data_IF_854741241335
#
_entry.id   IF_854741241335
#
_cell.length_a   1.000
_cell.length_b   1.000
_cell.length_c   1.000
_cell.angle_alpha   90.00
_cell.angle_beta   90.00
_cell.angle_gamma   90.00
#
_symmetry.space_group_name_H-M   'P 1'
#
loop_
_entity.id
_entity.type
_entity.pdbx_description
1 polymer ?
#
# COMPACT_ATOMS: atom_id res chain seq x y z
N UNK A 1 -1.08 -21.80 -3.31
CA UNK A 1 -0.68 -19.77 -4.06
C UNK A 1 0.12 -19.79 -3.40
N UNK A 2 0.78 -19.13 -4.62
CA UNK A 2 2.02 -18.54 -4.18
C UNK A 2 2.23 -16.81 -4.26
N UNK A 3 1.95 -16.25 -3.21
CA UNK A 3 1.72 -14.92 -3.51
C UNK A 3 3.87 -14.18 -3.81
N UNK A 4 3.59 -13.87 -5.04
CA UNK A 4 4.87 -13.16 -4.74
C UNK A 4 4.92 -12.15 -3.57
N UNK A 5 6.10 -12.26 -2.70
CA UNK A 5 6.93 -11.00 -1.96
C UNK A 5 6.91 -9.92 -2.52
N UNK A 6 5.81 -8.68 -2.06
CA UNK A 6 5.79 -7.45 -2.32
C UNK A 6 7.54 -7.07 -2.47
N UNK A 7 7.93 -6.27 -3.49
CA UNK A 7 8.95 -5.59 -3.32
C UNK A 7 8.64 -4.24 -2.60
N UNK A 8 10.11 -3.60 -1.68
CA UNK A 8 10.03 -2.37 -0.90
C UNK A 8 9.55 -0.94 -2.36
N UNK A 9 9.64 -1.05 -3.88
CA UNK A 9 9.17 -0.08 -4.43
C UNK A 9 7.64 -0.34 -5.13
N UNK A 10 7.13 -1.91 -5.14
CA UNK A 10 5.58 -1.58 -4.84
C UNK A 10 4.69 -1.33 -4.25
N UNK A 11 5.73 -1.83 -2.57
CA UNK A 11 4.80 -1.18 -1.48
C UNK A 11 5.11 0.19 -1.31
N UNK A 12 5.75 0.84 -1.45
CA UNK A 12 5.98 2.59 -1.76
C UNK A 12 4.63 2.82 -2.47
N UNK A 13 4.67 2.21 -3.49
CA UNK A 13 4.24 2.90 -5.10
C UNK A 13 2.58 2.75 -4.40
N UNK A 14 1.98 1.52 -4.10
CA UNK A 14 0.77 1.13 -3.24
C UNK A 14 0.23 1.90 -2.01
N UNK A 15 1.50 2.18 -1.14
CA UNK A 15 1.09 3.14 -0.22
C UNK A 15 0.63 4.62 -0.48
N UNK A 16 1.49 5.27 -1.86
CA UNK A 16 1.00 6.40 -1.96
C UNK A 16 0.19 6.63 -2.73
N UNK A 17 -0.23 5.43 -4.04
CA UNK A 17 -1.31 5.68 -4.50
C UNK A 17 -2.75 5.40 -3.68
N UNK A 18 -2.36 4.81 -2.40
CA UNK A 18 -4.00 4.49 -1.40
C UNK A 18 -4.28 5.87 -0.66
N UNK A 19 -3.48 6.49 -0.12
CA UNK A 19 -3.87 8.10 0.19
C UNK A 19 -4.18 9.39 -0.77
N UNK A 20 -4.15 9.26 -2.24
CA UNK A 20 -4.78 10.63 -2.61
C UNK A 20 -5.84 11.08 -2.32
N UNK A 21 -6.15 12.07 -2.19
CA UNK A 21 -5.21 13.15 -3.13
C UNK A 21 -4.58 13.69 -1.93
N UNK A 22 -3.90 12.96 -0.65
CA UNK A 22 -3.47 13.34 0.11
C UNK A 22 -1.95 13.40 -0.29
N UNK A 23 -1.51 13.93 0.40
CA UNK A 23 0.36 14.05 -0.20
C UNK A 23 0.87 12.77 0.93
N UNK A 24 1.83 11.31 -0.05
CA UNK A 24 2.28 10.41 0.62
C UNK A 24 3.73 10.50 0.72
N UNK A 25 4.62 10.87 1.78
CA UNK A 25 5.88 10.83 1.51
C UNK A 25 6.54 9.70 1.99
N UNK A 26 6.86 8.69 1.48
CA UNK A 26 7.75 7.18 1.71
C UNK A 26 9.08 7.42 1.76
N UNK A 27 9.84 6.80 2.68
CA UNK A 27 11.40 6.87 2.52
C UNK A 27 11.88 5.37 2.89
N UNK A 28 12.56 5.13 2.59
CA UNK A 28 13.18 3.37 1.97
C UNK A 28 14.51 3.54 3.05
N UNK A 29 14.43 2.74 4.21
CA UNK A 29 15.50 2.69 4.73
C UNK A 29 16.30 0.89 4.19
N UNK A 30 17.13 1.28 3.46
CA UNK A 30 18.09 -0.12 3.17
C UNK A 30 18.99 -1.04 4.01
N UNK A 31 19.45 -0.16 4.56
CA UNK A 31 20.25 -1.07 5.98
C UNK A 31 19.34 -1.94 6.97
N UNK A 32 18.24 -1.37 7.07
CA UNK A 32 16.83 -2.35 8.28
C UNK A 32 16.04 -3.10 7.03
N UNK A 33 15.89 -3.18 5.68
CA UNK A 33 14.90 -3.84 4.82
C UNK A 33 13.76 -3.58 5.20
N UNK A 34 13.38 -2.24 5.27
CA UNK A 34 11.76 -1.24 5.92
C UNK A 34 11.96 -0.14 4.91
N UNK A 35 10.49 0.79 5.58
CA UNK A 35 10.63 1.79 5.19
C UNK A 35 9.32 2.67 5.81
N UNK A 36 9.72 3.78 5.64
CA UNK A 36 8.85 4.66 7.09
C UNK A 36 7.89 5.38 5.77
N UNK A 37 6.41 5.46 6.21
CA UNK A 37 5.91 6.85 5.39
C UNK A 37 5.35 7.39 6.04
N UNK A 38 4.91 8.87 5.69
CA UNK A 38 4.13 9.86 5.91
C UNK A 38 3.23 10.35 5.23
N UNK A 39 2.07 11.05 5.90
CA UNK A 39 0.75 11.14 5.09
C UNK A 39 0.65 12.42 5.53
N UNK A 40 0.43 13.39 4.60
CA UNK A 40 0.32 14.69 4.62
C UNK A 40 -0.98 14.92 4.17
N UNK A 41 -1.84 15.73 4.71
CA UNK A 41 -3.06 16.45 4.02
C UNK A 41 -2.47 17.31 2.92
N UNK A 42 -3.73 17.77 1.91
CA UNK A 42 -3.43 18.78 0.86
C UNK A 42 -3.16 19.92 1.33
N UNK A 43 -3.40 20.31 2.41
CA UNK A 43 -2.85 21.63 3.08
C UNK A 43 -1.35 21.68 3.97
N UNK A 44 -0.72 20.89 3.96
CA UNK A 44 0.55 20.57 4.51
C UNK A 44 0.52 20.11 5.84
N UNK A 45 -0.37 19.20 6.31
CA UNK A 45 -0.83 19.10 7.69
C UNK A 45 -0.37 17.76 8.00
N UNK A 46 0.74 17.21 8.71
CA UNK A 46 0.57 15.82 9.14
C UNK A 46 -0.53 15.41 9.50
N UNK A 47 -1.09 14.08 9.13
CA UNK A 47 -2.14 13.32 9.35
C UNK A 47 -1.65 11.99 9.81
N UNK A 48 -0.66 11.56 9.26
CA UNK A 48 -0.31 10.16 10.26
C UNK A 48 1.44 9.79 9.93
N UNK A 49 1.95 9.50 10.63
CA UNK A 49 3.38 9.40 10.51
C UNK A 49 3.66 7.19 10.97
N UNK A 50 4.01 6.37 9.95
CA UNK A 50 3.92 5.29 10.24
C UNK A 50 5.53 5.02 10.39
N UNK A 51 6.59 4.71 11.36
CA UNK A 51 7.87 5.26 11.81
C UNK A 51 8.61 4.39 10.71
N UNK A 52 8.40 2.80 10.36
CA UNK A 52 9.01 2.24 9.98
C UNK A 52 8.06 0.80 9.36
N UNK A 53 7.59 0.18 8.15
CA UNK A 53 7.10 -0.77 7.87
C UNK A 53 8.24 -1.80 7.60
N UNK A 54 8.50 -3.06 8.43
CA UNK A 54 9.36 -4.27 8.26
C UNK A 54 9.21 -4.89 7.02
N UNK A 55 10.28 -5.66 6.57
CA UNK A 55 10.45 -6.70 5.13
C UNK A 55 8.62 -7.76 5.26
N UNK A 56 8.58 -8.30 6.89
CA UNK A 56 7.52 -8.98 6.51
C UNK A 56 6.69 -8.75 6.56
N UNK A 57 6.13 -7.50 6.83
CA UNK A 57 4.79 -6.89 7.05
C UNK A 57 4.39 -6.28 5.13
N UNK A 58 5.54 -5.39 4.92
CA UNK A 58 5.28 -5.35 3.69
C UNK A 58 5.45 -6.44 2.64
N UNK A 59 6.40 -7.50 2.63
CA UNK A 59 6.50 -8.69 1.57
C UNK A 59 5.08 -9.15 1.44
N UNK A 60 4.19 -9.33 2.50
CA UNK A 60 2.78 -9.69 2.79
C UNK A 60 2.04 -8.56 1.80
N UNK A 61 1.23 -9.14 0.86
CA UNK A 61 0.31 -7.80 0.56
C UNK A 61 -1.01 -7.80 1.79
N UNK A 62 -1.07 -8.90 2.16
CA UNK A 62 -2.45 -8.54 3.30
C UNK A 62 -1.98 -7.87 4.44
N UNK A 63 -0.51 -7.96 4.90
CA UNK A 63 -0.49 -7.10 6.31
C UNK A 63 0.13 -5.37 5.55
N UNK A 64 0.94 -5.57 4.28
CA UNK A 64 0.57 -3.90 3.84
C UNK A 64 -1.09 -3.31 3.66
N UNK A 65 -1.87 -4.31 3.30
CA UNK A 65 -3.25 -3.50 3.02
C UNK A 65 -3.46 -3.15 4.45
N UNK A 66 -3.46 -4.05 5.11
CA UNK A 66 -3.84 -4.10 6.86
C UNK A 66 -3.70 -2.40 7.49
N UNK A 67 -2.42 -2.66 7.04
CA UNK A 67 -1.46 -1.38 7.54
C UNK A 67 -2.18 0.13 7.11
N UNK A 68 -1.88 -0.24 5.99
CA UNK A 68 -3.17 0.94 5.10
C UNK A 68 -4.28 1.10 5.12
N UNK A 69 -4.95 0.14 5.46
CA UNK A 69 -6.43 0.59 5.78
C UNK A 69 -6.73 0.94 7.37
N UNK A 70 -5.86 1.18 8.22
CA UNK A 70 -5.83 1.22 9.23
C UNK A 70 -5.27 2.84 9.23
N UNK A 71 -4.22 3.10 8.52
CA UNK A 71 -4.16 4.29 8.24
C UNK A 71 -4.60 5.43 7.56
N UNK A 72 -5.56 4.80 6.97
CA UNK A 72 -6.68 5.75 6.40
C UNK A 72 -7.73 5.89 7.21
N UNK A 73 -8.09 4.87 7.90
CA UNK A 73 -9.12 5.01 8.71
C UNK A 73 -8.64 5.82 9.83
N UNK A 74 -7.24 6.52 10.68
CA UNK A 74 -6.83 7.02 11.28
C UNK A 74 -6.72 8.86 10.57
N UNK A 75 -6.83 8.89 9.19
CA UNK A 75 -6.54 10.15 8.06
C UNK A 75 -8.27 10.43 7.89
N UNK A 76 -8.75 9.68 7.92
CA UNK A 76 -10.43 10.06 7.83
C UNK A 76 -11.04 10.63 9.17
N UNK A 77 -10.92 9.88 10.34
CA UNK A 77 -11.26 10.51 11.72
C UNK A 77 -10.69 12.01 11.79
N UNK A 78 -9.88 12.44 11.00
CA UNK A 78 -9.18 14.10 10.73
C UNK A 78 -10.14 14.49 9.83
N UNK A 79 -10.81 14.48 9.18
CA UNK A 79 -11.98 14.97 8.64
C UNK A 79 -11.18 15.23 7.47
N UNK A 80 -10.42 14.12 6.92
CA UNK A 80 -9.75 14.36 5.88
C UNK A 80 -10.21 13.03 5.15
N UNK A 81 -10.77 13.50 3.45
CA UNK A 81 -11.59 13.00 2.47
C UNK A 81 -10.59 12.10 1.68
N UNK A 82 -10.42 11.23 1.85
CA UNK A 82 -9.31 10.25 0.85
C UNK A 82 -10.51 9.41 0.23
N UNK A 83 -9.60 9.46 -1.23
CA UNK A 83 -10.16 8.30 -2.68
C UNK A 83 -9.82 6.69 -1.87
N UNK A 84 -11.60 6.21 -2.61
CA UNK A 84 -11.86 4.49 -2.56
C UNK A 84 -10.67 4.01 -3.15
N UNK A 85 -9.37 3.38 -2.24
CA UNK A 85 -8.60 2.64 -2.33
C UNK A 85 -8.49 1.22 -2.24
N UNK A 86 -8.93 0.35 -2.87
CA UNK A 86 -8.32 -1.29 -2.17
C UNK A 86 -6.90 -1.78 -3.10
N UNK A 87 -6.98 -2.67 -1.96
CA UNK A 87 -5.49 -3.34 -2.15
C UNK A 87 -5.27 -4.01 -3.66
N UNK A 88 -4.45 -3.71 -4.54
CA UNK A 88 -4.43 -4.65 -6.01
C UNK A 88 -4.51 -5.87 -5.96
N UNK A 89 -5.01 -6.73 -6.53
CA UNK A 89 -5.03 -8.42 -6.76
C UNK A 89 -3.43 -8.54 -7.52
N UNK A 90 -2.51 -8.58 -6.78
CA UNK A 90 -1.52 -9.29 -7.66
C UNK A 90 -1.59 -10.16 -7.72
N UNK A 91 -2.42 -10.91 -8.34
CA UNK A 91 -2.34 -11.88 -8.97
C UNK A 91 -1.39 -12.32 -10.48
N UNK A 92 -0.82 -13.35 -9.68
CA UNK A 92 0.50 -13.52 -10.63
C UNK A 92 -0.06 -14.06 -11.98
N UNK A 93 0.40 -13.18 -12.65
CA UNK A 93 0.74 -13.02 -14.36
C UNK A 93 -0.02 -14.40 -15.66
N UNK A 94 -1.24 -14.80 -14.87
CA UNK A 94 -1.50 -16.23 -15.80
C UNK A 94 -3.17 -15.59 -15.83
N UNK A 95 -3.52 -14.77 -16.48
CA UNK A 95 -4.30 -15.04 -17.53
C UNK A 95 -4.23 -16.06 -18.58
N UNK A 96 -4.52 -17.13 -17.94
CA UNK A 96 -4.60 -18.01 -19.28
C UNK A 96 -6.55 -17.49 -19.64
N UNK A 97 -6.45 -17.08 -20.76
CA UNK A 97 -7.89 -17.32 -20.89
C UNK A 97 -8.42 -18.85 -21.14
N UNK A 98 -9.25 -19.53 -20.61
CA UNK A 98 -9.59 -20.64 -20.64
C UNK A 98 -10.59 -20.81 -21.99
N UNK A 99 -10.10 -20.90 -23.34
CA UNK A 99 -10.90 -20.83 -24.38
C UNK A 99 -11.51 -22.22 -24.44
N UNK A 100 -13.17 -21.95 -24.08
CA UNK A 100 -14.10 -23.20 -23.95
C UNK A 100 -13.92 -23.96 -24.67
N UNK A 101 -13.97 -25.33 -24.71
CA UNK A 101 -13.58 -26.67 -25.21
C UNK A 101 -14.69 -26.44 -26.45
N UNK A 102 -13.91 -26.67 -27.51
CA UNK A 102 -14.71 -26.92 -28.82
C UNK A 102 -15.38 -28.48 -29.09
N UNK A 103 -16.52 -28.28 -28.86
CA UNK A 103 -17.33 -29.18 -28.69
C UNK A 103 -18.49 -29.80 -30.57
#
# INVERSE_FOLDING_TARGET
MTYQPLTLDDAMQLVTEAFLPCGCVTSANPDEDSFGFTVMSGSGTEMLRVPSVSRDEYSNPQHLGSVIEQARLDVEDKDQRLEPWTMPSITDGTGIPETPPNY
#
